data_IF_782246745329
#
_entry.id   IF_782246745329
#
_cell.length_a   1.000
_cell.length_b   1.000
_cell.length_c   1.000
_cell.angle_alpha   90.00
_cell.angle_beta   90.00
_cell.angle_gamma   90.00
#
_symmetry.space_group_name_H-M   'P 1'
#
loop_
_entity.id
_entity.type
_entity.pdbx_description
1 polymer ?
#
# COMPACT_ATOMS: atom_id res chain seq x y z
N UNK A 1 -10.44 -18.56 1.83
CA UNK A 1 -10.80 -17.30 1.41
C UNK A 1 -9.45 -16.51 1.68
N UNK A 2 -8.38 -15.55 1.13
CA UNK A 2 -7.60 -14.91 1.67
C UNK A 2 -8.05 -13.65 2.65
N UNK A 3 -7.59 -13.63 3.46
CA UNK A 3 -7.97 -12.44 4.38
C UNK A 3 -7.57 -11.51 3.97
N UNK A 4 -8.31 -9.84 4.16
CA UNK A 4 -7.50 -8.97 3.59
C UNK A 4 -8.04 -7.83 4.21
N UNK A 5 -7.10 -6.60 3.85
CA UNK A 5 -7.65 -5.35 4.29
C UNK A 5 -7.76 -4.09 3.20
N UNK A 6 -8.79 -3.40 3.08
CA UNK A 6 -8.74 -2.34 2.03
C UNK A 6 -8.19 -1.21 2.51
N UNK A 7 -7.35 -0.61 1.93
CA UNK A 7 -6.65 0.81 2.05
C UNK A 7 -8.13 1.92 0.59
N UNK A 8 -8.68 2.97 1.59
CA UNK A 8 -9.19 4.08 0.81
C UNK A 8 -8.15 5.34 0.56
N UNK A 9 -7.80 5.38 -0.72
CA UNK A 9 -6.56 6.28 -0.80
C UNK A 9 -7.31 7.41 -1.28
N UNK A 10 -7.51 8.83 -0.53
CA UNK A 10 -7.64 10.15 0.04
C UNK A 10 -6.76 10.84 -0.85
N UNK A 11 -5.50 10.50 -1.75
CA UNK A 11 -4.32 10.92 -1.95
C UNK A 11 -3.28 11.77 -1.13
N UNK A 12 -3.18 10.56 -0.21
CA UNK A 12 -1.87 10.62 0.44
C UNK A 12 -0.67 10.29 -0.30
N UNK A 13 0.34 10.89 -0.22
CA UNK A 13 1.81 10.14 -0.78
C UNK A 13 2.40 9.09 -0.18
N UNK A 14 2.09 8.69 0.87
CA UNK A 14 2.03 7.85 1.77
C UNK A 14 1.22 6.58 1.39
N UNK A 15 0.28 6.66 0.65
CA UNK A 15 -0.99 5.03 0.70
C UNK A 15 0.07 4.12 0.61
N UNK A 16 0.91 3.95 -0.77
CA UNK A 16 1.53 2.80 -0.97
C UNK A 16 2.18 2.29 0.25
N UNK A 17 3.16 3.14 1.15
CA UNK A 17 3.97 2.66 2.52
C UNK A 17 2.58 1.80 3.06
N UNK A 18 1.34 2.25 3.47
CA UNK A 18 0.39 1.39 4.28
C UNK A 18 0.40 0.35 3.54
N UNK A 19 0.06 0.08 2.22
CA UNK A 19 -0.05 -1.00 1.84
C UNK A 19 1.14 -1.94 1.99
N UNK A 20 2.39 -1.63 1.75
CA UNK A 20 3.79 -2.03 1.81
C UNK A 20 4.01 -2.28 3.40
N UNK A 21 3.51 -1.87 4.34
CA UNK A 21 3.64 -2.21 5.72
C UNK A 21 2.80 -3.46 6.04
N UNK A 22 1.54 -3.24 5.46
CA UNK A 22 0.62 -4.38 5.66
C UNK A 22 0.94 -5.43 5.14
N UNK A 23 1.91 -5.33 3.89
CA UNK A 23 2.40 -6.63 3.40
C UNK A 23 3.62 -7.46 4.09
N UNK A 24 4.35 -6.58 4.65
CA UNK A 24 5.48 -6.66 5.32
C UNK A 24 4.74 -7.51 7.02
N UNK A 25 3.45 -7.15 6.92
CA UNK A 25 3.14 -8.37 8.39
C UNK A 25 2.08 -9.26 8.03
N UNK A 26 2.44 -9.85 6.39
CA UNK A 26 2.15 -11.03 6.19
C UNK A 26 0.54 -11.39 5.93
N UNK A 27 0.16 -9.76 5.53
CA UNK A 27 -1.88 -9.64 5.48
C UNK A 27 -2.06 -9.04 3.83
N UNK A 28 -2.68 -9.38 3.29
CA UNK A 28 -2.87 -9.25 1.91
C UNK A 28 -3.51 -7.65 2.05
N UNK A 29 -3.52 -6.65 1.00
CA UNK A 29 -4.23 -5.58 0.77
C UNK A 29 -4.15 -5.20 -0.86
N UNK A 30 -5.50 -4.20 -0.71
CA UNK A 30 -6.00 -3.56 -1.50
C UNK A 30 -6.03 -1.88 -1.50
N UNK A 31 -5.73 -1.35 -2.84
CA UNK A 31 -5.73 -0.05 -2.18
C UNK A 31 -6.60 0.40 -3.27
N UNK A 32 -8.18 1.19 -3.14
CA UNK A 32 -8.84 1.43 -4.00
C UNK A 32 -8.77 3.30 -3.80
N UNK A 33 -9.32 4.04 -4.85
CA UNK A 33 -9.73 5.24 -4.25
C UNK A 33 -11.26 5.23 -3.92
N UNK A 34 -10.74 6.36 -2.67
CA UNK A 34 -11.74 6.67 -1.45
C UNK A 34 -13.32 6.53 -2.44
N UNK A 35 -13.62 7.24 -3.02
CA UNK A 35 -15.02 6.88 -4.06
C UNK A 35 -15.37 5.98 -5.03
N UNK A 36 -14.38 5.14 -4.95
CA UNK A 36 -15.26 3.98 -4.68
C UNK A 36 -16.07 2.64 -3.99
N UNK A 37 -16.90 1.87 -4.48
CA UNK A 37 -17.75 1.12 -3.80
C UNK A 37 -17.24 0.29 -3.16
N UNK A 38 -17.41 0.27 -2.08
CA UNK A 38 -16.15 -1.12 -1.51
C UNK A 38 -17.43 -2.78 -1.31
N UNK A 39 -16.62 -3.42 -1.65
CA UNK A 39 -17.46 -4.93 -1.83
C UNK A 39 -17.19 -5.54 -0.05
N UNK A 40 -18.10 -5.47 0.56
CA UNK A 40 -17.94 -6.60 1.46
C UNK A 40 -18.30 -8.11 1.62
N UNK A 41 -16.82 -9.01 1.79
CA UNK A 41 -17.01 -9.93 1.33
C UNK A 41 -16.10 -10.87 2.62
N UNK A 42 -16.68 -11.77 3.37
CA UNK A 42 -15.80 -12.74 4.47
C UNK A 42 -14.50 -12.61 4.41
N UNK A 43 -13.75 -12.18 3.35
CA UNK A 43 -12.36 -11.75 3.75
C UNK A 43 -12.05 -10.75 3.93
N UNK A 44 -12.86 -9.80 3.88
CA UNK A 44 -12.44 -8.22 4.22
C UNK A 44 -12.40 -8.72 6.00
N UNK A 45 -11.12 -8.02 6.46
CA UNK A 45 -11.26 -8.30 7.80
C UNK A 45 -11.33 -6.96 8.51
N UNK A 46 -10.61 -5.38 7.55
CA UNK A 46 -10.74 -3.89 8.00
C UNK A 46 -10.65 -2.99 7.23
N UNK A 47 -10.58 -1.78 7.51
CA UNK A 47 -10.82 -0.96 6.24
C UNK A 47 -9.41 -0.09 7.14
N UNK A 48 -8.46 1.10 6.12
CA UNK A 48 -7.66 1.74 6.37
C UNK A 48 -8.31 2.78 5.72
N UNK A 49 -8.15 3.89 6.47
CA UNK A 49 -8.65 5.20 5.54
C UNK A 49 -7.18 6.22 5.63
N UNK A 50 -6.66 6.42 4.19
CA UNK A 50 -5.63 6.89 3.96
C UNK A 50 -5.43 8.51 4.50
N UNK A 51 -4.16 9.55 4.39
CA UNK A 51 -4.18 10.35 4.05
C UNK A 51 -4.72 11.42 2.77
N UNK A 52 -4.43 12.90 3.38
CA UNK A 52 -4.95 13.49 2.05
C UNK A 52 -4.07 14.72 2.07
N UNK A 53 -4.06 15.04 0.93
CA UNK A 53 -3.31 16.89 1.08
C UNK A 53 -4.50 17.76 1.58
N UNK A 54 -5.62 17.33 1.25
CA UNK A 54 -7.05 17.89 1.58
C UNK A 54 -7.07 18.61 3.12
N UNK A 55 -7.83 19.31 3.53
CA UNK A 55 -8.39 19.56 4.75
C UNK A 55 -10.03 19.55 4.95
N UNK A 56 -10.14 18.75 6.23
CA UNK A 56 -11.13 18.02 6.05
C UNK A 56 -12.75 18.98 6.33
N UNK A 57 -12.19 20.45 6.13
CA UNK A 57 -13.06 21.89 6.29
C UNK A 57 -13.78 22.29 4.71
N UNK A 58 -12.90 21.88 3.72
CA UNK A 58 -12.83 22.22 2.25
C UNK A 58 -13.88 22.06 1.83
N UNK A 59 -14.43 23.32 1.13
CA UNK A 59 -16.10 22.44 0.13
C UNK A 59 -15.96 21.32 -0.79
N UNK A 60 -14.99 21.01 -1.19
CA UNK A 60 -14.57 19.97 -1.94
C UNK A 60 -13.46 18.74 -1.29
N UNK A 61 -13.80 18.93 -0.06
CA UNK A 61 -12.87 17.67 0.76
C UNK A 61 -13.52 16.29 0.43
N UNK A 62 -12.39 15.74 0.24
CA UNK A 62 -12.55 13.90 0.22
C UNK A 62 -13.35 13.31 1.10
N UNK A 63 -14.82 12.67 0.77
CA UNK A 63 -16.00 12.33 2.28
C UNK A 63 -15.86 10.64 1.73
N UNK A 64 -16.34 10.04 2.58
CA UNK A 64 -16.58 8.61 2.62
C UNK A 64 -17.65 8.17 4.31
N UNK A 65 -18.59 7.48 3.61
CA UNK A 65 -19.78 7.15 4.91
C UNK A 65 -18.90 6.37 5.67
N UNK A 66 -18.10 6.86 6.62
CA UNK A 66 -17.69 5.94 7.82
C UNK A 66 -18.28 5.56 8.41
N UNK A 67 -19.57 5.61 9.35
CA UNK A 67 -20.64 4.62 9.99
C UNK A 67 -21.08 3.68 9.90
N UNK A 68 -21.30 3.71 8.17
CA UNK A 68 -21.93 2.30 7.35
C UNK A 68 -21.02 1.76 7.51
N UNK A 69 -19.33 1.80 7.04
CA UNK A 69 -18.35 1.08 6.84
C UNK A 69 -17.98 0.40 8.62
N UNK A 70 -18.01 1.63 9.44
CA UNK A 70 -17.67 0.81 11.12
C UNK A 70 -18.83 0.19 11.32
N UNK A 71 -19.76 0.27 11.14
CA UNK A 71 -21.32 -1.18 11.38
C UNK A 71 -20.63 -2.42 10.88
N UNK A 72 -19.67 -2.64 10.02
CA UNK A 72 -19.43 -4.30 9.04
C UNK A 72 -17.95 -4.12 9.62
N UNK A 73 -17.31 -3.38 9.73
CA UNK A 73 -15.42 -3.60 10.00
C UNK A 73 -15.00 -2.70 10.71
N UNK A 74 -13.86 -3.39 11.43
CA UNK A 74 -12.97 -2.53 12.19
C UNK A 74 -12.41 -1.42 11.19
N UNK A 75 -12.13 -0.37 11.86
CA UNK A 75 -11.34 1.14 10.56
C UNK A 75 -10.15 1.88 11.57
N UNK A 76 -9.15 2.23 11.11
CA UNK A 76 -8.13 2.83 11.03
C UNK A 76 -8.23 3.97 10.17
N UNK A 77 -8.24 5.57 10.98
CA UNK A 77 -8.19 6.87 10.46
C UNK A 77 -6.83 7.37 10.30
N UNK A 78 -6.14 7.43 9.57
CA UNK A 78 -4.34 8.16 9.82
C UNK A 78 -4.32 9.73 8.84
N UNK A 79 -3.80 10.20 9.74
CA UNK A 79 -3.98 11.71 9.76
C UNK A 79 -5.45 12.52 9.08
N UNK A 80 -5.59 12.35 7.60
CA UNK A 80 -6.79 12.79 7.00
C UNK A 80 -7.99 11.85 7.16
N UNK A 81 -7.77 10.80 7.02
CA UNK A 81 -8.77 9.30 7.87
C UNK A 81 -9.23 9.65 9.45
N UNK A 82 -8.27 10.49 9.70
CA UNK A 82 -8.53 10.22 11.39
C UNK A 82 -9.20 11.36 11.47
N UNK A 83 -8.88 12.47 11.17
CA UNK A 83 -9.54 13.72 11.03
C UNK A 83 -10.88 13.97 10.58
N UNK A 84 -11.37 13.04 9.32
CA UNK A 84 -12.52 13.32 8.22
C UNK A 84 -13.19 12.34 9.65
N UNK A 85 -12.91 11.30 10.23
CA UNK A 85 -13.46 10.43 11.31
C UNK A 85 -14.34 11.28 12.51
N UNK A 86 -13.42 12.01 13.04
CA UNK A 86 -13.34 12.89 14.17
C UNK A 86 -14.75 13.97 13.31
N UNK A 87 -14.23 14.15 12.66
CA UNK A 87 -15.74 15.45 12.01
C UNK A 87 -17.50 14.67 11.89
N UNK A 88 -16.98 13.47 11.21
CA UNK A 88 -18.19 12.58 10.96
C UNK A 88 -19.15 12.45 12.21
N UNK A 89 -18.31 12.18 13.18
CA UNK A 89 -19.17 11.37 14.31
C UNK A 89 -19.22 13.31 15.25
N UNK A 90 -19.04 14.40 15.04
CA UNK A 90 -19.10 14.92 15.36
C UNK A 90 -18.33 16.07 16.31
N UNK A 91 -16.99 15.60 15.90
CA UNK A 91 -15.82 16.43 16.46
C UNK A 91 -15.33 17.28 15.76
N UNK A 92 -14.29 18.38 16.27
CA UNK A 92 -13.84 19.56 16.14
C UNK A 92 -12.66 19.42 15.31
N UNK A 93 -12.81 19.67 13.84
CA UNK A 93 -11.25 19.80 13.38
C UNK A 93 -10.83 21.36 13.21
N UNK A 94 -9.66 21.88 13.76
CA UNK A 94 -9.81 23.17 13.14
C UNK A 94 -8.27 23.33 12.78
N UNK A 95 -7.94 24.12 12.04
CA UNK A 95 -6.13 24.18 11.45
C UNK A 95 -5.88 24.38 12.78
N UNK A 96 -4.23 23.99 12.70
CA UNK A 96 -3.37 24.05 13.89
C UNK A 96 -2.46 25.59 13.82
N UNK A 97 -2.17 25.97 15.10
CA UNK A 97 -1.60 27.13 15.37
C UNK A 97 -0.05 26.73 15.03
N UNK A 98 0.41 25.32 14.79
CA UNK A 98 1.67 24.80 14.60
C UNK A 98 1.52 24.35 13.53
N UNK A 99 2.12 24.37 12.62
CA UNK A 99 2.85 23.61 11.85
C UNK A 99 3.50 22.09 11.68
N UNK A 100 3.08 21.23 12.18
CA UNK A 100 3.60 20.13 12.48
C UNK A 100 3.95 19.09 11.47
N UNK A 101 5.85 19.38 10.77
CA UNK A 101 5.80 18.40 9.76
C UNK A 101 7.33 17.97 10.61
N UNK A 102 7.12 16.96 11.04
CA UNK A 102 8.39 16.32 12.03
C UNK A 102 8.15 15.29 12.91
N UNK A 103 9.18 14.70 13.22
CA UNK A 103 9.35 14.12 14.41
C UNK A 103 8.66 14.79 16.02
N UNK A 104 7.80 13.50 16.17
CA UNK A 104 6.95 14.08 17.85
C UNK A 104 7.43 13.22 18.56
N UNK A 105 7.10 13.01 19.81
CA UNK A 105 7.34 11.68 20.98
C UNK A 105 5.69 12.08 21.38
N UNK A 106 4.91 10.26 20.96
CA UNK A 106 3.94 10.30 21.60
C UNK A 106 4.19 9.99 23.15
N UNK A 107 3.06 10.74 23.60
CA UNK A 107 2.93 10.24 25.21
C UNK A 107 1.23 9.29 25.06
N UNK A 108 1.33 8.25 25.75
CA UNK A 108 0.28 7.62 25.71
C UNK A 108 -0.34 7.48 27.26
N UNK A 109 -1.61 8.16 26.79
CA UNK A 109 -2.84 8.08 27.77
C UNK A 109 -3.23 7.24 28.24
N UNK A 110 -3.28 6.21 27.94
CA UNK A 110 -4.10 5.13 27.82
C UNK A 110 -3.55 3.57 27.50
N UNK A 111 -3.92 2.48 28.28
CA UNK A 111 -3.24 1.51 27.99
C UNK A 111 -4.05 0.83 26.87
N UNK A 112 -3.70 0.40 25.86
CA UNK A 112 -5.03 0.29 24.27
C UNK A 112 -4.16 -1.35 23.71
N UNK A 113 -4.93 -1.88 23.35
CA UNK A 113 -3.97 -3.64 22.27
C UNK A 113 -3.37 -2.64 21.23
N UNK A 114 -3.76 -1.04 20.48
CA UNK A 114 -3.01 -0.62 19.31
C UNK A 114 -1.59 -0.86 19.92
N UNK A 115 -1.18 -0.14 21.02
CA UNK A 115 0.20 0.46 21.42
C UNK A 115 0.60 -0.91 22.14
N UNK A 116 0.18 -2.32 22.25
CA UNK A 116 1.16 -3.28 22.47
C UNK A 116 2.23 -3.54 22.09
N UNK A 117 3.58 -3.42 22.68
CA UNK A 117 5.25 -3.46 21.96
C UNK A 117 5.37 -1.91 21.87
N UNK A 118 4.76 -0.81 21.49
CA UNK A 118 5.26 0.25 21.26
C UNK A 118 5.76 1.47 22.93
N UNK A 119 6.66 1.84 22.86
CA UNK A 119 6.75 2.22 24.19
C UNK A 119 6.35 3.78 24.31
N UNK A 120 5.70 4.26 25.22
CA UNK A 120 5.14 5.22 26.38
C UNK A 120 5.24 6.42 25.17
N UNK A 121 6.80 6.72 25.37
CA UNK A 121 7.39 7.79 24.43
C UNK A 121 8.03 7.70 22.79
N UNK A 122 6.95 6.66 22.56
CA UNK A 122 7.47 6.43 21.02
C UNK A 122 7.84 7.41 19.80
N UNK A 123 9.06 7.79 18.91
CA UNK A 123 8.79 8.92 18.08
C UNK A 123 8.04 8.59 16.90
N UNK A 124 7.35 9.32 16.29
CA UNK A 124 6.21 9.44 15.74
C UNK A 124 6.41 10.18 14.14
N UNK A 125 5.87 10.20 13.24
CA UNK A 125 6.08 11.36 12.12
C UNK A 125 4.86 12.11 12.09
N UNK A 126 4.45 13.22 11.98
CA UNK A 126 3.64 14.42 12.21
C UNK A 126 3.59 14.66 10.71
N UNK A 127 2.60 14.99 10.10
CA UNK A 127 2.26 15.56 9.08
C UNK A 127 0.98 16.53 8.32
N UNK A 128 0.43 17.46 9.47
CA UNK A 128 -0.52 17.78 8.91
C UNK A 128 -1.10 19.03 9.12
N UNK A 129 -2.06 20.00 8.40
CA UNK A 129 -1.93 21.65 8.72
C UNK A 129 -3.52 21.23 10.32
N UNK A 130 -4.15 20.67 10.18
CA UNK A 130 -5.10 20.55 10.94
C UNK A 130 -4.87 19.47 11.54
N UNK A 131 -6.05 20.01 13.25
CA UNK A 131 -5.94 19.27 14.22
C UNK A 131 -7.01 18.99 14.91
N UNK A 132 -7.09 17.84 15.39
CA UNK A 132 -8.59 17.22 15.93
C UNK A 132 -8.69 17.99 17.47
N UNK A 133 -9.63 18.84 17.58
CA UNK A 133 -9.57 20.03 18.85
C UNK A 133 -10.61 19.64 20.10
N UNK A 134 -11.58 18.91 19.36
CA UNK A 134 -12.73 18.01 20.28
C UNK A 134 -13.07 16.56 19.70
N UNK A 135 -13.06 15.78 20.67
CA UNK A 135 -13.19 14.15 20.28
C UNK A 135 -14.45 14.33 19.92
N UNK A 136 -15.47 13.58 19.10
CA UNK A 136 -16.13 12.64 19.29
C UNK A 136 -17.10 12.70 20.57
N UNK A 137 -18.59 12.65 21.00
CA UNK A 137 -19.01 11.65 22.03
C UNK A 137 -18.79 10.35 21.84
N UNK A 138 -18.56 9.64 23.02
CA UNK A 138 -18.33 8.03 22.62
C UNK A 138 -16.90 7.98 22.47
N UNK A 139 -15.98 8.64 21.89
CA UNK A 139 -14.37 8.32 21.69
C UNK A 139 -13.79 8.93 22.68
N UNK A 140 -12.87 7.92 22.90
CA UNK A 140 -11.61 8.24 23.86
C UNK A 140 -10.14 8.45 23.43
N UNK A 141 -9.42 9.57 24.16
CA UNK A 141 -8.32 9.54 23.84
C UNK A 141 -7.08 8.97 24.04
N UNK A 142 -6.65 8.35 23.14
CA UNK A 142 -5.31 6.99 23.67
C UNK A 142 -4.05 8.23 23.92
N UNK A 143 -3.48 8.60 22.93
CA UNK A 143 -2.52 9.33 23.03
C UNK A 143 -2.22 10.71 22.83
N UNK A 144 -1.42 12.07 23.06
CA UNK A 144 -1.18 13.26 22.69
C UNK A 144 -0.18 13.19 22.40
N UNK A 145 0.90 14.64 22.14
CA UNK A 145 2.07 14.80 21.94
C UNK A 145 2.14 16.24 22.11
N UNK A 146 3.60 17.38 22.69
CA UNK A 146 3.73 18.30 23.38
C UNK A 146 3.03 19.21 22.34
N UNK A 147 2.45 19.13 21.64
CA UNK A 147 2.28 19.93 20.42
C UNK A 147 0.65 19.98 20.30
N UNK A 148 0.05 18.36 20.30
CA UNK A 148 -0.98 17.92 19.74
C UNK A 148 -2.13 16.95 21.02
N UNK A 149 -3.34 18.13 21.01
CA UNK A 149 -4.13 17.52 22.18
C UNK A 149 -4.13 15.91 22.20
N UNK A 150 -4.99 15.67 20.62
CA UNK A 150 -5.02 14.29 20.22
C UNK A 150 -4.41 13.55 18.80
N UNK A 151 -3.62 13.04 19.77
CA UNK A 151 -2.58 12.25 18.65
C UNK A 151 -2.85 10.93 17.88
N UNK A 152 -3.58 10.29 19.17
CA UNK A 152 -4.35 8.97 18.78
C UNK A 152 -5.92 8.52 19.43
N UNK A 153 -6.41 8.77 19.10
CA UNK A 153 -8.00 8.62 20.19
C UNK A 153 -8.68 6.92 19.47
N UNK A 154 -9.97 6.31 20.21
CA UNK A 154 -10.63 5.13 19.66
C UNK A 154 -12.29 5.41 19.96
N UNK A 155 -13.12 5.02 19.07
CA UNK A 155 -14.49 5.03 19.83
C UNK A 155 -14.17 3.56 21.14
N UNK A 156 -15.48 4.09 21.92
CA UNK A 156 -15.06 3.26 23.07
C UNK A 156 -15.72 1.65 23.33
N UNK A 157 -14.82 1.35 23.65
CA UNK A 157 -14.88 -0.59 23.83
C UNK A 157 -16.22 -1.20 24.08
N UNK A 158 -17.40 -0.08 24.97
CA UNK A 158 -18.14 -0.30 24.96
C UNK A 158 -19.35 -0.35 24.12
N UNK A 159 -19.32 0.47 22.89
CA UNK A 159 -19.69 0.64 21.53
C UNK A 159 -19.59 -0.35 20.34
N UNK A 160 -20.18 -1.24 19.22
CA UNK A 160 -20.25 -1.16 18.01
C UNK A 160 -18.41 -1.92 17.93
N UNK A 161 -18.52 -1.81 16.38
CA UNK A 161 -17.09 -2.16 15.82
C UNK A 161 -15.70 -1.23 16.40
N UNK A 162 -14.52 -1.91 16.36
CA UNK A 162 -13.29 -0.86 17.03
C UNK A 162 -13.09 0.31 15.54
N UNK A 163 -12.88 1.39 16.51
CA UNK A 163 -12.37 2.18 15.16
C UNK A 163 -11.64 3.36 16.26
N UNK A 164 -10.32 3.65 15.56
CA UNK A 164 -9.49 4.20 15.60
C UNK A 164 -8.41 5.64 14.92
N UNK A 165 -7.97 6.22 15.58
CA UNK A 165 -7.75 7.46 14.27
C UNK A 165 -6.21 7.63 15.17
N UNK A 166 -5.76 8.42 14.45
CA UNK A 166 -4.13 8.95 14.53
C UNK A 166 -3.46 9.61 13.32
N UNK A 167 -3.55 10.99 14.39
CA UNK A 167 -2.48 12.15 13.35
C UNK A 167 -1.02 12.11 12.83
N UNK A 168 -0.95 10.94 13.35
CA UNK A 168 0.79 10.46 12.63
C UNK A 168 1.04 9.42 12.09
N UNK A 169 2.04 8.94 10.83
CA UNK A 169 2.02 8.29 9.83
C UNK A 169 3.17 7.16 10.21
N UNK A 170 1.82 5.83 11.03
CA UNK A 170 3.17 4.33 11.53
C UNK A 170 3.18 4.24 10.19
N UNK A 171 3.58 4.34 9.12
CA UNK A 171 3.53 3.54 7.86
C UNK A 171 5.11 4.28 7.30
N UNK A 172 5.62 4.86 7.83
CA UNK A 172 6.53 5.99 7.52
C UNK A 172 8.22 5.31 8.33
N UNK A 173 9.37 5.54 7.59
CA UNK A 173 10.33 5.09 9.24
C UNK A 173 10.48 5.75 10.03
N UNK A 174 10.17 7.17 10.00
CA UNK A 174 10.38 8.26 10.70
C UNK A 174 9.53 7.61 12.00
N UNK A 175 8.25 6.64 11.78
CA UNK A 175 7.67 6.48 12.83
C UNK A 175 8.52 5.03 13.74
N UNK A 176 9.49 5.27 14.34
CA UNK A 176 10.05 4.13 14.47
C UNK A 176 9.29 2.61 15.33
N UNK A 177 7.97 3.03 15.66
CA UNK A 177 7.62 1.93 16.15
C UNK A 177 6.07 1.59 15.56
N UNK A 178 6.03 2.30 14.12
CA UNK A 178 4.87 2.65 13.51
C UNK A 178 4.55 1.33 13.10
N UNK A 179 5.14 0.57 12.20
CA UNK A 179 4.65 -0.67 12.23
C UNK A 179 4.33 -1.76 12.88
N UNK A 180 4.75 -1.87 14.28
CA UNK A 180 4.48 -2.38 14.94
C UNK A 180 2.81 -1.53 15.77
N UNK A 181 2.56 -0.93 15.78
CA UNK A 181 1.29 -0.49 15.98
C UNK A 181 0.44 -0.98 14.69
N UNK A 182 0.41 -0.63 13.39
CA UNK A 182 -0.08 -1.37 12.19
C UNK A 182 -0.31 -2.47 12.49
N UNK A 183 0.87 -3.51 12.90
CA UNK A 183 0.48 -4.78 12.98
C UNK A 183 -0.06 -5.31 13.92
N UNK A 184 -0.15 -4.32 15.19
CA UNK A 184 -1.78 -4.41 16.44
C UNK A 184 -3.07 -4.52 15.35
N UNK A 185 -2.93 -3.05 14.60
CA UNK A 185 -4.31 -3.10 14.04
C UNK A 185 -4.65 -3.86 13.53
N UNK A 186 -3.56 -4.61 12.91
CA UNK A 186 -4.10 -6.05 11.37
C UNK A 186 -4.27 -7.32 12.41
N UNK A 187 -3.37 -7.39 13.38
CA UNK A 187 -3.63 -8.41 14.17
C UNK A 187 -4.63 -9.09 15.24
N UNK A 188 -4.58 -7.49 15.86
CA UNK A 188 -5.05 -7.76 17.01
C UNK A 188 -6.79 -7.29 16.95
N UNK A 189 -6.70 -6.26 16.43
CA UNK A 189 -7.86 -5.58 15.97
C UNK A 189 -8.73 -5.81 14.82
N UNK A 190 -8.00 -6.46 13.82
CA UNK A 190 -8.74 -6.79 12.54
C UNK A 190 -9.38 -8.53 12.68
N UNK A 191 -8.37 -9.02 13.23
CA UNK A 191 -7.85 -10.17 13.98
C UNK A 191 -6.99 -11.32 12.44
N UNK A 192 -6.04 -10.19 11.88
CA UNK A 192 -5.60 -11.46 10.85
C UNK A 192 -4.83 -12.49 11.51
N UNK A 193 -4.81 -13.53 10.81
CA UNK A 193 -4.04 -14.85 10.85
C UNK A 193 -2.39 -14.45 10.37
N UNK A 194 -1.82 -13.88 9.24
CA UNK A 194 -0.96 -13.38 8.97
C UNK A 194 -0.42 -14.50 8.21
N UNK A 195 -1.44 -15.21 7.01
CA UNK A 195 -1.17 -16.44 6.35
C UNK A 195 -0.61 -16.03 4.99
N UNK A 196 -0.46 -14.73 4.44
CA UNK A 196 -0.35 -14.27 3.10
C UNK A 196 1.20 -13.87 2.88
N UNK A 197 1.94 -15.09 2.86
CA UNK A 197 2.94 -15.22 2.77
C UNK A 197 3.97 -15.53 1.30
N UNK A 198 5.07 -14.66 0.73
CA UNK A 198 5.85 -15.02 -0.43
C UNK A 198 5.37 -16.78 -1.16
N UNK A 199 5.67 -17.39 -0.25
CA UNK A 199 5.40 -19.56 -0.60
C UNK A 199 3.45 -19.62 -0.87
N UNK A 200 2.51 -18.89 -0.31
CA UNK A 200 1.22 -19.14 -0.26
C UNK A 200 0.98 -18.42 -1.41
N UNK A 201 1.32 -16.79 -1.57
CA UNK A 201 1.23 -16.24 -3.37
C UNK A 201 1.87 -16.63 -4.27
N UNK A 202 3.15 -17.40 -4.47
CA UNK A 202 3.53 -18.13 -5.62
C UNK A 202 2.66 -19.68 -5.58
N UNK A 203 1.92 -20.79 -4.71
CA UNK A 203 1.37 -21.27 -4.80
C UNK A 203 -0.22 -21.01 -5.64
N UNK A 204 -0.90 -19.50 -5.30
CA UNK A 204 -2.58 -19.76 -5.71
C UNK A 204 -2.08 -19.12 -7.13
N UNK A 205 -0.95 -17.57 -7.20
CA UNK A 205 -0.82 -17.35 -8.47
C UNK A 205 -0.68 -18.08 -9.69
N UNK A 206 0.26 -19.43 -8.80
CA UNK A 206 0.68 -20.80 -10.38
C UNK A 206 -0.66 -21.27 -10.53
N UNK A 207 -1.64 -21.41 -9.41
CA UNK A 207 -2.87 -22.40 -9.51
C UNK A 207 -3.79 -21.46 -9.87
N UNK A 208 -3.83 -20.37 -10.10
CA UNK A 208 -4.84 -19.06 -11.05
C UNK A 208 -4.32 -19.24 -12.22
N UNK A 209 -3.25 -19.14 -12.47
CA UNK A 209 -2.65 -19.05 -13.85
C UNK A 209 -2.54 -20.02 -14.81
N UNK A 210 -2.38 -21.32 -14.38
CA UNK A 210 -3.31 -22.30 -14.89
C UNK A 210 -4.49 -22.44 -14.85
N UNK A 211 -5.53 -22.64 -14.23
CA UNK A 211 -6.97 -22.78 -14.66
C UNK A 211 -7.22 -21.17 -16.10
N UNK A 212 -6.32 -20.13 -15.22
CA UNK A 212 -6.51 -18.83 -16.61
C UNK A 212 -6.37 -19.12 -18.08
N UNK A 213 -4.76 -19.86 -18.05
CA UNK A 213 -4.49 -20.12 -19.23
C UNK A 213 -4.48 -21.75 -19.92
N UNK A 214 -4.98 -22.52 -19.12
CA UNK A 214 -5.18 -23.49 -19.35
C UNK A 214 -4.20 -24.65 -20.73
N UNK A 215 -4.40 -25.01 -21.97
CA UNK A 215 -3.81 -25.25 -22.93
C UNK A 215 -2.96 -24.03 -24.14
N UNK A 216 -3.56 -22.74 -23.37
CA UNK A 216 -3.03 -22.14 -24.60
C UNK A 216 -1.59 -21.78 -24.51
N UNK A 217 -0.90 -21.55 -25.91
CA UNK A 217 0.27 -20.55 -25.43
C UNK A 217 0.15 -19.63 -24.77
N UNK A 218 1.35 -19.11 -24.13
CA UNK A 218 1.35 -17.76 -23.89
C UNK A 218 2.89 -16.96 -24.34
N UNK A 219 3.30 -15.53 -24.66
CA UNK A 219 3.88 -15.13 -25.45
C UNK A 219 4.25 -14.41 -24.33
N UNK A 220 5.42 -13.59 -24.05
CA UNK A 220 6.01 -12.77 -23.01
C UNK A 220 7.06 -12.09 -23.65
N UNK A 221 7.15 -10.92 -24.13
CA UNK A 221 8.25 -10.10 -23.87
C UNK A 221 9.00 -9.59 -22.42
N UNK A 222 10.36 -9.86 -22.45
CA UNK A 222 11.13 -10.11 -21.48
C UNK A 222 12.40 -8.59 -21.16
N UNK A 223 12.86 -8.29 -20.82
CA UNK A 223 13.07 -7.03 -20.92
C UNK A 223 14.75 -7.27 -19.86
N UNK A 224 14.86 -8.02 -19.37
CA UNK A 224 15.97 -8.69 -18.37
C UNK A 224 15.75 -7.84 -17.17
N UNK A 225 14.43 -7.14 -16.84
CA UNK A 225 14.37 -6.61 -15.36
C UNK A 225 13.45 -8.16 -14.62
N UNK A 226 13.65 -7.55 -13.32
CA UNK A 226 12.90 -8.40 -12.15
C UNK A 226 11.61 -8.41 -12.55
N UNK A 227 10.88 -7.35 -12.54
CA UNK A 227 9.54 -8.11 -12.50
C UNK A 227 9.09 -8.73 -14.20
N UNK A 228 10.26 -8.46 -14.74
CA UNK A 228 9.57 -9.41 -16.30
C UNK A 228 9.75 -10.95 -16.06
N UNK A 229 10.96 -10.67 -15.36
CA UNK A 229 11.77 -12.33 -15.17
C UNK A 229 10.86 -12.96 -13.94
N UNK A 230 10.00 -12.46 -13.00
CA UNK A 230 9.92 -13.41 -12.15
C UNK A 230 8.25 -13.34 -12.35
N UNK A 231 7.50 -12.40 -13.05
CA UNK A 231 6.67 -12.78 -14.15
C UNK A 231 6.26 -13.88 -14.82
N UNK A 232 7.65 -13.96 -15.78
CA UNK A 232 7.78 -15.29 -16.58
C UNK A 232 8.39 -16.57 -15.78
N UNK A 233 8.84 -16.61 -14.71
CA UNK A 233 9.17 -17.24 -13.47
C UNK A 233 7.75 -18.07 -13.27
N UNK A 234 6.91 -17.25 -12.70
CA UNK A 234 5.56 -17.55 -12.21
C UNK A 234 4.87 -18.23 -13.51
N UNK A 235 4.71 -17.57 -14.99
CA UNK A 235 4.07 -18.46 -15.90
C UNK A 235 4.57 -19.67 -16.23
N UNK A 236 6.09 -19.81 -16.22
CA UNK A 236 6.66 -21.11 -16.29
C UNK A 236 5.90 -22.45 -15.25
N UNK A 237 6.63 -21.51 -14.20
CA UNK A 237 5.73 -22.66 -13.36
C UNK A 237 4.17 -23.34 -13.34
N UNK A 238 3.41 -22.34 -14.02
CA UNK A 238 2.39 -22.79 -13.99
C UNK A 238 1.86 -23.47 -15.66
N UNK A 239 2.87 -23.40 -16.23
CA UNK A 239 2.09 -24.15 -17.51
C UNK A 239 3.20 -24.49 -18.45
N UNK A 240 4.94 -24.06 -17.74
CA UNK A 240 5.92 -24.94 -18.78
C UNK A 240 5.73 -24.50 -19.93
N UNK A 241 6.51 -25.47 -21.37
CA UNK A 241 6.48 -25.31 -22.13
C UNK A 241 5.23 -24.39 -23.14
N UNK A 242 4.34 -23.72 -22.72
CA UNK A 242 3.53 -23.22 -23.09
C UNK A 242 3.52 -21.61 -23.47
N UNK A 243 5.22 -21.67 -22.57
CA UNK A 243 5.64 -19.80 -22.23
C UNK A 243 6.62 -19.94 -23.23
N UNK A 244 6.44 -18.88 -24.36
CA UNK A 244 7.56 -18.45 -25.84
C UNK A 244 7.97 -16.97 -25.15
N UNK A 245 9.08 -16.90 -24.50
CA UNK A 245 9.54 -15.82 -24.10
C UNK A 245 10.50 -15.05 -24.97
N UNK A 246 10.63 -13.45 -25.51
CA UNK A 246 11.24 -12.95 -26.06
C UNK A 246 11.62 -11.72 -25.84
N UNK A 247 13.28 -12.06 -25.77
CA UNK A 247 13.97 -11.09 -24.99
C UNK A 247 14.83 -10.20 -26.31
N UNK A 248 14.15 -9.09 -26.49
CA UNK A 248 15.15 -7.97 -27.82
C UNK A 248 15.89 -6.98 -27.05
N UNK A 249 17.07 -7.29 -27.67
CA UNK A 249 18.09 -6.46 -28.09
C UNK A 249 18.03 -4.85 -28.77
N UNK A 250 17.72 -3.82 -28.11
CA UNK A 250 17.49 -2.42 -28.53
C UNK A 250 18.79 -2.21 -29.49
N UNK A 251 20.20 -2.33 -28.61
CA UNK A 251 21.43 -1.45 -28.79
C UNK A 251 21.32 -0.17 -28.10
N UNK A 252 20.33 -0.19 -26.84
CA UNK A 252 20.74 0.87 -25.72
C UNK A 252 21.04 -0.13 -24.31
N UNK A 253 21.30 -1.50 -24.42
CA UNK A 253 21.22 -1.70 -22.94
C UNK A 253 22.84 -1.78 -22.27
N UNK A 254 22.57 -2.35 -21.10
CA UNK A 254 24.69 -1.76 -20.61
C UNK A 254 25.54 -2.99 -21.25
N UNK A 255 26.35 -2.88 -21.04
CA UNK A 255 27.82 -3.33 -21.71
C UNK A 255 27.35 -5.06 -21.69
N UNK A 256 27.25 -5.72 -22.34
CA UNK A 256 27.11 -7.06 -22.46
C UNK A 256 25.96 -7.53 -21.64
N UNK A 257 24.74 -6.93 -21.55
CA UNK A 257 23.50 -7.13 -20.69
C UNK A 257 23.01 -8.16 -21.56
N UNK A 258 22.91 -8.17 -22.56
CA UNK A 258 22.30 -9.08 -23.69
C UNK A 258 22.67 -10.23 -23.29
N UNK A 259 24.10 -10.38 -23.59
CA UNK A 259 24.33 -11.87 -23.68
C UNK A 259 24.02 -12.60 -22.13
N UNK A 260 24.54 -11.86 -20.81
CA UNK A 260 24.41 -11.92 -19.43
C UNK A 260 23.05 -12.50 -18.76
N UNK A 261 21.96 -11.50 -20.02
CA UNK A 261 20.54 -11.94 -19.31
C UNK A 261 20.09 -13.00 -19.81
N UNK A 262 20.32 -13.48 -21.27
CA UNK A 262 20.05 -14.24 -21.83
C UNK A 262 20.56 -16.22 -21.49
N UNK A 263 21.78 -15.52 -21.05
CA UNK A 263 22.50 -16.42 -20.52
C UNK A 263 21.88 -17.37 -19.12
N UNK A 264 21.64 -16.05 -18.01
CA UNK A 264 21.03 -16.23 -17.12
C UNK A 264 19.49 -17.19 -17.10
N UNK A 265 19.02 -16.58 -18.25
CA UNK A 265 17.20 -16.91 -18.74
C UNK A 265 17.19 -18.55 -18.95
N UNK A 266 18.57 -18.97 -19.68
CA UNK A 266 19.09 -20.79 -20.24
C UNK A 266 19.03 -21.39 -18.84
N UNK A 267 20.03 -20.56 -17.70
CA UNK A 267 20.13 -21.32 -16.42
C UNK A 267 19.14 -21.79 -15.60
N UNK A 268 18.10 -20.75 -16.08
CA UNK A 268 17.12 -21.38 -14.99
C UNK A 268 15.85 -21.81 -16.02
N UNK A 269 15.96 -22.31 -16.64
CA UNK A 269 15.36 -23.11 -18.02
C UNK A 269 13.92 -22.02 -18.49
N UNK A 270 14.25 -20.96 -18.70
CA UNK A 270 13.21 -20.24 -19.25
C UNK A 270 13.29 -20.33 -20.87
N UNK A 271 12.15 -20.97 -21.64
CA UNK A 271 12.42 -21.02 -22.97
C UNK A 271 12.16 -19.04 -23.48
N UNK A 272 13.11 -18.79 -23.92
CA UNK A 272 13.60 -17.52 -23.98
C UNK A 272 14.27 -17.32 -25.75
N UNK A 273 13.54 -16.83 -26.61
CA UNK A 273 14.28 -16.33 -27.50
C UNK A 273 15.37 -14.76 -27.73
N UNK A 274 16.31 -14.83 -27.61
CA UNK A 274 16.62 -13.41 -27.88
C UNK A 274 16.77 -13.02 -29.61
N UNK A 275 16.48 -12.44 -29.54
CA UNK A 275 16.24 -11.03 -31.00
C UNK A 275 17.32 -9.83 -30.88
N UNK A 276 18.34 -9.82 -31.93
CA UNK A 276 19.48 -8.73 -32.08
C UNK A 276 18.69 -7.79 -32.95
N UNK A 277 17.72 -6.56 -32.57
CA UNK A 277 17.45 -6.12 -33.50
C UNK A 277 18.20 -4.51 -33.20
N UNK A 278 19.51 -4.46 -32.94
CA UNK A 278 20.25 -3.00 -32.67
C UNK A 278 20.52 -2.48 -33.38
N UNK A 279 20.65 -2.72 -34.80
CA UNK A 279 20.66 -1.91 -35.82
C UNK A 279 19.56 -1.26 -36.74
N UNK A 280 18.18 -2.32 -36.06
CA UNK A 280 17.16 -1.12 -36.66
C UNK A 280 17.03 -0.27 -35.79
N UNK A 281 17.55 -0.86 -34.34
CA UNK A 281 17.07 0.51 -33.44
C UNK A 281 18.28 2.05 -33.40
N UNK A 282 18.93 1.29 -33.85
CA UNK A 282 20.25 2.44 -33.93
C UNK A 282 19.46 3.29 -35.78
N UNK A 283 18.97 2.75 -36.79
CA UNK A 283 18.70 3.40 -37.98
C UNK A 283 17.67 4.23 -37.74
N UNK A 284 16.63 4.16 -36.52
CA UNK A 284 15.08 4.65 -36.08
C UNK A 284 15.40 5.62 -34.88
N UNK A 285 17.09 5.34 -34.29
CA UNK A 285 17.54 6.84 -33.50
C UNK A 285 18.32 8.24 -34.01
N UNK A 286 18.43 7.89 -35.47
CA UNK A 286 19.62 8.51 -35.73
C UNK A 286 18.94 9.86 -36.15
N UNK A 287 19.76 10.82 -35.86
CA UNK A 287 19.37 12.24 -35.74
C UNK A 287 18.49 12.88 -34.92
N UNK A 288 17.75 11.75 -33.57
CA UNK A 288 16.87 12.12 -33.07
C UNK A 288 17.59 13.05 -31.65
N UNK A 289 17.44 13.84 -31.40
CA UNK A 289 17.59 14.80 -30.24
C UNK A 289 17.01 14.77 -28.99
N UNK A 290 15.41 15.50 -29.61
CA UNK A 290 14.50 15.30 -28.61
C UNK A 290 13.74 13.57 -27.83
N UNK A 291 14.07 14.23 -26.55
CA UNK A 291 14.22 12.42 -25.80
C UNK A 291 12.45 12.51 -25.75
N UNK A 292 11.51 12.54 -26.12
CA UNK A 292 10.36 12.12 -27.06
C UNK A 292 9.89 11.52 -28.09
N UNK A 293 10.41 12.05 -29.44
CA UNK A 293 10.94 11.42 -30.44
C UNK A 293 11.74 10.10 -30.14
N UNK A 294 12.70 10.17 -29.04
CA UNK A 294 13.65 9.04 -29.29
C UNK A 294 12.70 7.95 -28.27
N UNK A 295 11.83 8.10 -27.30
CA UNK A 295 10.76 7.26 -26.57
C UNK A 295 9.62 6.67 -27.99
N UNK A 296 9.03 7.44 -29.05
CA UNK A 296 8.40 7.23 -29.50
C UNK A 296 8.68 6.04 -30.78
N UNK A 297 10.54 6.40 -31.08
CA UNK A 297 11.09 5.75 -31.67
C UNK A 297 11.09 3.90 -31.19
N UNK A 298 11.77 4.06 -30.10
CA UNK A 298 12.26 2.73 -29.35
C UNK A 298 10.66 2.35 -29.20
N UNK A 299 9.76 2.63 -28.84
CA UNK A 299 8.33 2.21 -28.41
C UNK A 299 7.45 1.86 -29.74
#
# INVERSE_FOLDING_TARGET
MTEKILILDFGSQYTQLIARAVREANVYCEIIPYHHSIKFEPGLKGIILSGSPASVNDDKAPQVDIASINEKLPVLGICYGAQLTAQCFGGIVAKSNKREYGRAQLRQQKQDLIFEGVDTHSQVWMSHSDSIKVLPEGYEMLADTESIPVAAFRKSSSTGLPLYGVQFHPEVYHSTQGKIFLKNFLTKVCGCKQDWTPAHFITDTVSALQKQIGKRKVIMALSGGVDSTVAATLIYRAVGDQLQGIFVDNGVLRKDEFNAVLNMYHQIGLPVKGVDASERFYENLAGKTDPEQKRKAIG
#
